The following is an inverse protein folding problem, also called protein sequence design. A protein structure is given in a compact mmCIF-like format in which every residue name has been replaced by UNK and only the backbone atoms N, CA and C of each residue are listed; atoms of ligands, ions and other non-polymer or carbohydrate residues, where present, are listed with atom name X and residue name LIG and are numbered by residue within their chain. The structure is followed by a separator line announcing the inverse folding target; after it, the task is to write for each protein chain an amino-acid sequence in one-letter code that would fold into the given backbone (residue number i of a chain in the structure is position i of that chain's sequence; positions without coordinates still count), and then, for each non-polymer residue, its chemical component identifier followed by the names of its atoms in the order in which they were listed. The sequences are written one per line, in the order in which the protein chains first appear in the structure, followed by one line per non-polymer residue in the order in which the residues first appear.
data_IF_240657938862
#
_entry.id   IF_240657938862
#
_cell.length_a   1.000
_cell.length_b   1.000
_cell.length_c   1.000
_cell.angle_alpha   90.00
_cell.angle_beta   90.00
_cell.angle_gamma   90.00
#
_symmetry.space_group_name_H-M   'P 1'
#
loop_
_entity.id
_entity.type
_entity.pdbx_description
1 polymer ?
#
# COMPACT_ATOMS: atom_id res chain seq x y z
N UNK A 1 50.04 51.11 1.32
CA UNK A 1 48.99 50.47 1.20
C UNK A 1 49.44 48.87 1.39
N UNK A 2 49.85 48.00 1.22
CA UNK A 2 50.36 46.78 1.32
C UNK A 2 50.74 45.87 2.16
N UNK A 3 50.60 45.79 3.62
CA UNK A 3 51.05 44.91 4.83
C UNK A 3 49.70 44.11 5.66
N UNK A 4 48.51 44.63 5.19
CA UNK A 4 47.44 44.02 6.27
C UNK A 4 46.93 42.83 4.95
N UNK A 5 46.90 42.79 3.97
CA UNK A 5 46.74 41.97 3.07
C UNK A 5 47.04 40.60 2.36
N UNK A 6 49.02 40.99 3.07
CA UNK A 6 49.33 39.42 3.20
C UNK A 6 48.85 38.42 4.33
N UNK A 7 48.43 39.40 4.89
CA UNK A 7 48.63 38.29 7.07
C UNK A 7 47.03 37.92 6.69
N UNK A 8 46.15 37.90 6.03
CA UNK A 8 44.78 36.96 5.87
C UNK A 8 45.37 36.04 4.92
N UNK A 9 45.52 35.63 4.39
CA UNK A 9 46.47 34.60 2.85
C UNK A 9 47.29 33.57 3.81
N UNK A 10 47.26 34.11 5.03
CA UNK A 10 48.67 32.99 5.75
C UNK A 10 47.81 32.04 7.07
N UNK A 11 46.47 32.21 7.09
CA UNK A 11 45.89 31.95 7.72
C UNK A 11 45.72 30.17 8.32
N UNK A 12 46.45 29.45 8.51
CA UNK A 12 46.09 27.72 8.17
C UNK A 12 44.48 27.29 7.96
N UNK A 13 44.22 26.72 7.06
CA UNK A 13 42.68 26.76 7.18
C UNK A 13 42.72 25.21 7.52
N UNK A 14 42.24 24.63 8.41
CA UNK A 14 42.20 23.38 9.35
C UNK A 14 40.87 22.91 8.95
N UNK A 15 40.65 22.02 7.88
CA UNK A 15 39.70 20.95 7.70
C UNK A 15 39.63 20.17 7.94
N UNK A 16 38.29 19.54 9.39
CA UNK A 16 38.43 18.71 9.77
C UNK A 16 38.43 17.57 8.97
N UNK A 17 38.73 15.72 9.30
CA UNK A 17 39.08 14.97 9.13
C UNK A 17 37.49 14.27 8.09
N UNK A 18 36.94 14.49 7.10
CA UNK A 18 35.94 14.18 6.45
C UNK A 18 35.64 12.43 6.39
N UNK A 19 34.58 12.00 7.40
CA UNK A 19 34.22 10.42 7.38
C UNK A 19 34.24 10.20 5.54
N UNK A 20 34.95 9.18 5.25
CA UNK A 20 34.48 8.89 4.36
C UNK A 20 33.20 8.03 4.13
N UNK A 21 32.59 8.21 3.41
CA UNK A 21 31.26 8.68 3.15
C UNK A 21 31.17 7.44 1.86
N UNK A 22 31.10 5.91 3.14
CA UNK A 22 30.60 4.82 1.74
C UNK A 22 29.43 4.88 1.11
N UNK A 23 30.04 5.04 0.04
CA UNK A 23 28.77 5.08 -1.29
C UNK A 23 27.63 4.23 -0.52
N UNK A 24 26.21 4.74 -0.48
CA UNK A 24 25.38 4.03 -0.83
C UNK A 24 25.06 3.01 -1.91
N UNK A 25 25.30 1.68 -1.98
CA UNK A 25 24.65 0.83 -2.54
C UNK A 25 23.03 1.57 -3.03
N UNK A 26 23.00 1.72 -4.21
CA UNK A 26 21.17 1.85 -4.56
C UNK A 26 20.71 0.85 -4.61
N UNK A 27 19.39 0.51 -3.56
CA UNK A 27 18.70 -0.67 -4.32
C UNK A 27 18.59 -0.61 -5.47
N UNK A 28 17.72 -2.16 -5.78
CA UNK A 28 18.17 -2.92 -7.14
C UNK A 28 16.53 -2.33 -7.28
N UNK A 29 16.47 -1.25 -8.26
CA UNK A 29 15.04 -1.08 -8.68
C UNK A 29 14.55 -1.28 -9.72
N UNK A 30 15.62 -1.03 -10.82
CA UNK A 30 15.07 -1.46 -12.49
C UNK A 30 14.64 -2.97 -12.22
N UNK A 31 13.25 -3.04 -12.77
CA UNK A 31 12.91 -4.81 -13.06
C UNK A 31 12.59 -4.42 -14.64
N UNK A 32 12.14 -5.41 -15.15
CA UNK A 32 11.59 -5.61 -16.99
C UNK A 32 10.27 -5.40 -16.62
N UNK A 33 9.84 -4.82 -17.60
CA UNK A 33 8.14 -4.57 -17.76
C UNK A 33 7.27 -6.18 -17.19
N UNK A 34 8.04 -7.08 -17.86
CA UNK A 34 7.40 -8.55 -17.21
C UNK A 34 6.89 -8.61 -15.82
N UNK A 35 8.84 -8.36 -15.04
CA UNK A 35 8.40 -8.55 -13.93
C UNK A 35 7.51 -7.48 -12.88
N UNK A 36 7.46 -6.09 -13.68
CA UNK A 36 6.72 -5.02 -13.03
C UNK A 36 5.30 -5.81 -12.93
N UNK A 37 4.84 -6.64 -14.17
CA UNK A 37 3.65 -6.72 -14.31
C UNK A 37 3.19 -7.82 -13.28
N UNK A 38 3.82 -8.62 -12.86
CA UNK A 38 4.38 -9.83 -12.07
C UNK A 38 3.98 -9.42 -10.73
N UNK A 39 4.90 -8.43 -10.49
CA UNK A 39 4.82 -7.21 -8.94
C UNK A 39 3.31 -7.51 -8.86
N UNK A 40 2.69 -6.88 -9.91
CA UNK A 40 1.29 -5.70 -9.72
C UNK A 40 0.59 -6.64 -10.18
N UNK A 41 0.34 -8.17 -10.50
CA UNK A 41 -0.61 -9.10 -10.27
C UNK A 41 -0.37 -9.62 -8.49
N UNK A 42 0.88 -10.44 -8.32
CA UNK A 42 0.94 -10.73 -7.12
C UNK A 42 0.58 -10.06 -5.90
N UNK A 43 0.46 -8.68 -6.02
CA UNK A 43 -0.39 -7.63 -5.05
C UNK A 43 -1.94 -8.09 -4.84
N UNK A 44 -2.68 -7.85 -6.38
CA UNK A 44 -3.70 -8.31 -6.59
C UNK A 44 -4.55 -9.16 -5.94
N UNK A 45 -3.43 -10.44 -6.36
CA UNK A 45 -3.58 -11.94 -5.81
C UNK A 45 -3.78 -11.67 -4.13
N UNK A 46 -2.89 -11.49 -3.64
CA UNK A 46 -3.50 -11.10 -1.98
C UNK A 46 -4.65 -10.28 -1.45
N UNK A 47 -5.32 -9.38 -2.26
CA UNK A 47 -6.54 -8.95 -2.49
C UNK A 47 -7.82 -9.70 -2.93
N UNK A 48 -7.45 -10.32 -3.81
CA UNK A 48 -8.64 -11.23 -4.17
C UNK A 48 -8.88 -12.51 -3.34
N UNK A 49 -7.37 -13.03 -2.66
CA UNK A 49 -7.88 -13.54 -1.45
C UNK A 49 -7.98 -13.11 0.15
N UNK A 50 -8.59 -11.70 0.07
CA UNK A 50 -8.98 -11.38 1.16
C UNK A 50 -7.72 -10.73 1.66
N UNK A 51 -6.40 -11.19 1.98
CA UNK A 51 -5.60 -11.02 2.68
C UNK A 51 -4.49 -9.40 2.27
N UNK A 52 -3.86 -9.16 3.27
CA UNK A 52 -2.92 -8.13 2.86
C UNK A 52 -1.64 -8.27 2.67
N UNK A 53 -1.41 -7.52 1.38
CA UNK A 53 -0.05 -7.54 0.86
C UNK A 53 1.45 -6.73 1.92
N UNK A 54 2.22 -7.64 2.42
CA UNK A 54 2.78 -6.98 2.84
C UNK A 54 3.99 -7.22 2.62
N UNK A 55 5.26 -6.65 2.73
CA UNK A 55 6.98 -6.12 1.39
C UNK A 55 7.05 -7.82 1.93
N UNK A 56 7.39 -8.42 3.45
CA UNK A 56 7.82 -9.05 3.35
C UNK A 56 7.34 -10.89 2.97
N UNK A 57 5.59 -10.54 2.67
CA UNK A 57 4.90 -11.96 1.66
C UNK A 57 5.36 -11.70 0.37
N UNK A 58 4.99 -10.89 -0.14
CA UNK A 58 5.16 -10.51 -1.30
C UNK A 58 6.66 -10.51 -1.59
N UNK A 59 8.00 -10.40 -0.80
CA UNK A 59 9.12 -11.11 -1.44
C UNK A 59 9.34 -12.48 -1.54
N UNK A 60 8.64 -12.82 0.02
CA UNK A 60 8.49 -14.70 -0.79
C UNK A 60 8.20 -15.18 -2.09
N UNK A 61 6.65 -14.96 -2.34
CA UNK A 61 6.07 -14.71 -3.33
C UNK A 61 7.12 -14.18 -4.75
N UNK A 62 7.85 -13.50 -4.09
CA UNK A 62 8.40 -13.15 -5.87
C UNK A 62 9.88 -13.80 -5.77
N UNK A 63 10.16 -13.83 -5.04
CA UNK A 63 11.66 -15.44 -4.89
C UNK A 63 11.25 -16.26 -5.44
N UNK A 64 9.83 -17.09 -5.08
CA UNK A 64 9.21 -18.08 -5.99
C UNK A 64 9.35 -17.75 -7.48
N UNK A 65 8.48 -16.62 -7.96
CA UNK A 65 7.79 -17.11 -9.11
C UNK A 65 8.85 -16.21 -10.48
N UNK A 66 9.80 -15.17 -9.96
CA UNK A 66 10.93 -14.27 -10.60
C UNK A 66 12.39 -14.64 -10.24
N UNK A 67 12.43 -15.07 -9.35
CA UNK A 67 13.84 -15.33 -8.44
C UNK A 67 14.14 -14.22 -8.13
N UNK A 68 13.35 -12.75 -7.18
CA UNK A 68 13.77 -11.72 -7.35
C UNK A 68 14.85 -11.53 -6.10
N UNK A 69 15.50 -11.02 -6.15
CA UNK A 69 17.49 -10.95 -5.84
C UNK A 69 17.45 -9.60 -4.50
N UNK A 70 16.08 -8.61 -5.27
CA UNK A 70 16.36 -7.62 -3.82
C UNK A 70 15.81 -7.85 -2.69
N UNK A 71 15.96 -6.93 -1.68
CA UNK A 71 15.96 -6.39 -0.44
C UNK A 71 14.24 -5.68 -0.15
N UNK A 72 14.17 -6.18 1.35
CA UNK A 72 12.96 -5.30 1.59
C UNK A 72 12.77 -3.37 1.19
N UNK A 73 13.86 -3.02 1.21
CA UNK A 73 13.96 -1.65 0.96
C UNK A 73 13.72 -1.55 -1.01
N UNK A 74 14.42 -2.82 -1.36
CA UNK A 74 13.98 -2.11 -3.44
C UNK A 74 12.92 -2.57 -3.47
N UNK A 75 11.99 -3.50 -2.83
CA UNK A 75 10.46 -3.65 -3.05
C UNK A 75 9.74 -2.76 -2.87
N UNK A 76 10.16 -2.35 -1.56
CA UNK A 76 8.58 -0.75 -1.14
C UNK A 76 9.21 0.33 -2.50
N UNK A 77 10.54 0.41 -2.81
CA UNK A 77 10.39 1.78 -3.79
C UNK A 77 10.19 1.10 -5.09
N UNK A 78 9.83 -0.20 -5.62
CA UNK A 78 9.73 -0.68 -6.87
C UNK A 78 8.12 -0.43 -6.54
N UNK A 79 7.13 -0.72 -5.59
CA UNK A 79 5.97 -0.89 -5.35
C UNK A 79 5.85 0.71 -5.36
N UNK A 80 6.42 1.69 -4.71
CA UNK A 80 6.25 3.13 -5.12
C UNK A 80 6.17 3.89 -6.15
N UNK A 81 7.23 2.99 -7.27
CA UNK A 81 7.46 3.44 -8.57
C UNK A 81 6.13 3.06 -9.71
N UNK A 82 5.89 1.70 -9.16
CA UNK A 82 4.94 0.94 -9.71
C UNK A 82 3.21 1.75 -9.37
N UNK A 83 2.73 2.69 -8.60
CA UNK A 83 1.95 3.57 -8.21
C UNK A 83 1.28 2.88 -7.51
N UNK A 84 1.71 2.38 -6.57
CA UNK A 84 0.82 2.06 -4.71
C UNK A 84 1.67 2.84 -3.85
N UNK A 85 0.94 2.78 -3.00
CA UNK A 85 1.02 4.20 -1.83
C UNK A 85 0.60 3.06 -0.48
N UNK A 86 1.25 3.46 0.60
CA UNK A 86 1.03 2.38 1.89
C UNK A 86 0.57 4.03 2.41
N UNK A 87 -0.85 3.59 2.38
CA UNK A 87 -1.81 5.15 3.19
C UNK A 87 -2.17 4.13 4.46
N UNK A 88 -3.34 4.48 5.28
CA UNK A 88 -4.40 4.06 6.68
C UNK A 88 -5.01 4.13 6.07
N UNK A 89 -5.18 2.89 5.67
CA UNK A 89 -6.91 2.13 5.87
C UNK A 89 -7.80 2.57 6.24
N UNK A 90 -8.94 3.18 6.08
CA UNK A 90 -10.17 3.87 5.81
C UNK A 90 -11.33 2.92 6.16
N UNK A 91 -10.70 2.05 5.19
CA UNK A 91 -11.59 0.95 4.90
C UNK A 91 -11.52 -0.71 5.20
N UNK A 92 -11.29 -0.82 6.68
CA UNK A 92 -11.43 -2.13 7.20
C UNK A 92 -12.85 -2.83 7.17
N UNK A 93 -14.20 -2.28 7.64
CA UNK A 93 -15.35 -3.01 6.85
C UNK A 93 -15.69 -2.47 5.69
N UNK A 94 -15.17 -1.57 4.75
CA UNK A 94 -16.01 -0.99 3.43
C UNK A 94 -14.55 -1.90 2.47
N UNK A 95 -13.87 -2.52 3.13
CA UNK A 95 -12.93 -3.62 1.81
C UNK A 95 -13.95 -4.98 1.79
N UNK A 96 -14.35 -5.49 2.97
CA UNK A 96 -15.22 -6.50 3.01
C UNK A 96 -16.39 -6.27 2.45
N UNK A 97 -17.18 -5.09 2.48
CA UNK A 97 -18.28 -4.60 1.63
C UNK A 97 -18.46 -4.52 -0.10
N UNK A 98 -16.78 -4.26 -0.59
CA UNK A 98 -16.48 -4.24 -2.36
C UNK A 98 -16.45 -5.91 -2.45
N UNK A 99 -16.35 -7.08 -1.77
CA UNK A 99 -16.21 -8.42 -2.25
C UNK A 99 -17.77 -8.10 -2.98
N UNK A 100 -17.77 -9.23 -4.09
CA UNK A 100 -18.60 -9.59 -5.46
C UNK A 100 -19.45 -10.54 -4.51
N UNK A 101 -19.36 -10.76 -4.08
CA UNK A 101 -20.59 -12.11 -2.89
C UNK A 101 -21.04 -10.77 -2.19
N UNK A 102 -20.66 -10.15 -1.49
CA UNK A 102 -21.62 -9.32 -0.79
C UNK A 102 -21.77 -8.16 -1.20
N UNK A 103 -21.70 -8.01 -2.35
CA UNK A 103 -22.41 -6.53 -3.86
C UNK A 103 -23.72 -7.27 -3.83
N UNK A 104 -23.81 -8.66 -4.44
CA UNK A 104 -24.95 -9.74 -5.15
C UNK A 104 -25.39 -9.47 -3.64
N UNK A 105 -25.18 -10.44 -2.75
CA UNK A 105 -26.30 -9.95 -1.48
C UNK A 105 -26.65 -9.16 -1.02
N UNK A 106 -26.17 -7.90 -1.29
CA UNK A 106 -26.83 -6.85 -1.00
C UNK A 106 -28.19 -6.27 -2.12
N UNK A 107 -27.63 -6.48 -3.32
CA UNK A 107 -28.08 -6.20 -4.51
C UNK A 107 -29.50 -7.25 -4.23
N UNK A 108 -29.50 -8.32 -4.10
CA UNK A 108 -30.81 -9.55 -3.70
C UNK A 108 -31.60 -8.86 -2.74
N UNK A 109 -30.93 -8.46 -1.61
CA UNK A 109 -31.69 -8.11 -0.34
C UNK A 109 -32.05 -6.86 -0.67
N UNK A 110 -32.03 -5.91 -1.49
CA UNK A 110 -32.68 -4.57 -2.11
C UNK A 110 -33.79 -4.78 -2.96
N UNK A 111 -33.67 -5.75 -3.77
CA UNK A 111 -34.46 -6.13 -4.59
C UNK A 111 -35.92 -6.86 -3.75
N UNK A 112 -35.61 -7.74 -3.28
CA UNK A 112 -36.42 -8.31 -2.01
C UNK A 112 -37.49 -7.15 -1.23
N UNK A 113 -36.58 -6.44 -0.48
CA UNK A 113 -37.21 -5.34 0.54
C UNK A 113 -38.35 -4.38 -0.43
N UNK A 114 -37.56 -4.24 -1.74
CA UNK A 114 -38.58 -3.29 -2.76
C UNK A 114 -39.50 -3.96 -2.67
N UNK A 115 -39.77 -5.07 -3.46
CA UNK A 115 -40.85 -5.82 -3.39
C UNK A 115 -41.75 -5.73 -2.32
N UNK A 116 -41.08 -6.11 -0.83
CA UNK A 116 -42.23 -6.23 0.25
C UNK A 116 -42.93 -5.13 0.46
N UNK A 117 -42.17 -3.50 0.49
CA UNK A 117 -42.33 -2.19 0.64
C UNK A 117 -43.68 -2.15 -0.64
N UNK A 118 -43.93 -2.41 -1.45
CA UNK A 118 -44.62 -2.50 -2.77
C UNK A 118 -45.54 -3.19 -2.38
N UNK A 119 -45.87 -4.14 -1.87
CA UNK A 119 -46.84 -5.17 -1.48
C UNK A 119 -47.95 -5.01 -1.04
N UNK A 120 -49.24 -4.76 -1.95
CA UNK A 120 -50.07 -4.19 -1.02
C UNK A 120 -50.68 -4.78 0.63
N UNK A 121 -50.43 -5.99 1.11
CA UNK A 121 -50.28 -6.44 2.62
C UNK A 121 -49.01 -5.44 3.40
N UNK A 122 -49.23 -4.38 3.86
CA UNK A 122 -48.50 -3.45 4.22
C UNK A 122 -47.91 -4.19 5.86
N UNK A 123 -47.22 -4.89 5.96
CA UNK A 123 -46.47 -5.41 7.37
C UNK A 123 -45.24 -4.05 7.65
N UNK A 124 -45.33 -4.62 9.35
CA UNK A 124 -44.83 -3.65 9.91
C UNK A 124 -43.51 -4.02 9.31
N UNK A 125 -41.99 -3.42 8.94
CA UNK A 125 -41.11 -4.18 8.74
C UNK A 125 -40.21 -3.65 9.96
N UNK A 126 -39.59 -4.61 11.03
CA UNK A 126 -39.01 -4.27 12.12
C UNK A 126 -37.59 -4.64 12.03
N UNK A 127 -36.44 -4.03 12.12
CA UNK A 127 -34.88 -4.18 12.23
C UNK A 127 -34.62 -4.05 13.53
N UNK A 128 -33.75 -5.40 13.98
CA UNK A 128 -33.38 -5.77 15.11
C UNK A 128 -31.66 -5.87 14.70
N UNK A 129 -31.78 -4.31 15.24
CA UNK A 129 -29.74 -4.57 15.38
C UNK A 129 -28.80 -3.97 15.94
N UNK A 130 -28.13 -5.68 16.22
CA UNK A 130 -26.66 -5.82 16.81
C UNK A 130 -25.57 -5.59 15.64
N UNK A 131 -24.77 -4.57 15.39
CA UNK A 131 -23.63 -4.65 14.50
C UNK A 131 -22.07 -4.76 15.36
N UNK A 132 -22.03 -5.50 15.84
CA UNK A 132 -20.60 -5.58 16.10
C UNK A 132 -19.49 -5.70 14.80
N UNK A 133 -19.41 -4.09 14.63
CA UNK A 133 -17.85 -4.06 13.54
C UNK A 133 -17.20 -4.37 14.62
N UNK A 134 -16.16 -5.30 14.67
CA UNK A 134 -14.82 -5.95 15.17
C UNK A 134 -13.84 -5.05 14.50
N UNK A 135 -13.65 -3.68 14.99
CA UNK A 135 -12.92 -2.78 13.91
C UNK A 135 -10.93 -3.33 13.88
N UNK A 136 -11.13 -3.87 14.98
CA UNK A 136 -9.46 -4.76 15.02
C UNK A 136 -9.44 -5.82 14.36
N UNK A 137 -10.28 -6.11 12.72
CA UNK A 137 -9.84 -7.11 11.83
C UNK A 137 -9.31 -6.65 11.00
N UNK A 138 -8.44 -5.16 10.37
CA UNK A 138 -8.03 -4.70 9.43
C UNK A 138 -6.69 -3.78 9.97
N UNK A 139 -5.77 -3.99 8.94
CA UNK A 139 -4.45 -3.54 9.78
C UNK A 139 -4.49 -1.93 9.56
N UNK A 140 -3.89 -1.10 10.38
CA UNK A 140 -4.16 -0.12 10.41
C UNK A 140 -3.40 1.13 8.84
N UNK A 141 -2.25 0.14 8.60
CA UNK A 141 -1.70 0.88 7.28
C UNK A 141 -2.03 -0.47 6.04
N UNK A 142 -1.95 -0.28 4.57
CA UNK A 142 -2.00 -0.98 3.29
C UNK A 142 -1.67 -0.25 2.34
N UNK A 143 -1.33 -1.37 1.43
CA UNK A 143 -0.68 -0.70 -0.46
C UNK A 143 -2.14 -0.38 -0.92
N UNK A 144 -2.10 0.50 -1.36
CA UNK A 144 -3.26 0.87 -2.34
C UNK A 144 -2.60 1.60 -3.32
N UNK A 145 -3.31 1.41 -4.63
CA UNK A 145 -3.04 2.17 -6.18
C UNK A 145 -3.37 3.74 -5.59
N UNK A 146 -2.09 4.11 -6.11
CA UNK A 146 -2.67 5.91 -5.83
C UNK A 146 -3.88 6.16 -6.46
N UNK A 147 -4.71 6.17 -7.59
CA UNK A 147 -5.31 6.11 -7.80
C UNK A 147 -6.91 5.86 -7.96
N UNK A 148 -6.87 5.46 -6.85
CA UNK A 148 -8.09 4.68 -6.26
C UNK A 148 -8.98 5.47 -5.17
N UNK A 149 -8.99 6.80 -5.74
CA UNK A 149 -10.06 7.42 -4.33
C UNK A 149 -11.62 7.16 -4.73
#
# INVERSE_FOLDING_TARGET
MTAAAEVLNNIPVFESPKKKKNPLTKPITDLNDFDKSVVRQTVQEFYDRGEYPTVAKLRVCLIEKINFSGCAKSLWVILKNLGFSYKKCNDGPKFLMKRNDIIVSRMRFLRKMHNVRNDSLSRPVIYLDETWVKVNHSPKFIWQRANEA
#
